data_IF_068393709203
#
_entry.id   IF_068393709203
#
_cell.length_a   1.000
_cell.length_b   1.000
_cell.length_c   1.000
_cell.angle_alpha   90.00
_cell.angle_beta   90.00
_cell.angle_gamma   90.00
#
_symmetry.space_group_name_H-M   'P 1'
#
loop_
_entity.id
_entity.type
_entity.pdbx_description
1 polymer ?
#
# COMPACT_ATOMS: atom_id res chain seq x y z
N UNK A 1 -0.70 -18.68 -6.28
CA UNK A 1 0.78 -18.59 -6.15
C UNK A 1 0.61 -18.29 -4.48
N UNK A 2 2.20 -18.46 -3.92
CA UNK A 2 1.93 -17.69 -2.52
C UNK A 2 3.21 -16.79 -3.11
N UNK A 3 3.93 -16.05 -2.06
CA UNK A 3 5.03 -15.38 -2.06
C UNK A 3 6.39 -16.02 -2.57
N UNK A 4 6.51 -17.01 -1.87
CA UNK A 4 8.02 -18.13 -2.25
C UNK A 4 7.80 -18.10 -3.33
N UNK A 5 6.64 -18.46 -4.59
CA UNK A 5 6.51 -18.64 -5.65
C UNK A 5 6.58 -17.91 -6.67
N UNK A 6 6.53 -16.40 -6.43
CA UNK A 6 6.55 -15.63 -6.61
C UNK A 6 8.04 -15.26 -7.92
N UNK A 7 9.25 -15.64 -7.35
CA UNK A 7 10.58 -15.23 -7.93
C UNK A 7 10.78 -16.16 -9.40
N UNK A 8 10.09 -17.91 -8.77
CA UNK A 8 10.68 -18.60 -10.05
C UNK A 8 9.41 -18.18 -11.20
N UNK A 9 8.24 -17.41 -10.57
CA UNK A 9 6.75 -16.94 -12.15
C UNK A 9 7.86 -15.91 -12.55
N UNK A 10 8.64 -14.91 -11.76
CA UNK A 10 8.69 -13.49 -12.29
C UNK A 10 9.82 -13.93 -13.74
N UNK A 11 10.78 -15.27 -13.24
CA UNK A 11 11.83 -15.71 -13.80
C UNK A 11 11.50 -16.13 -15.45
N UNK A 12 10.37 -16.87 -15.36
CA UNK A 12 9.52 -17.32 -16.33
C UNK A 12 9.18 -16.54 -17.50
N UNK A 13 8.12 -15.73 -16.98
CA UNK A 13 6.69 -14.20 -17.53
C UNK A 13 7.40 -13.43 -17.74
N UNK A 14 8.71 -13.06 -17.54
CA UNK A 14 9.24 -11.54 -17.33
C UNK A 14 8.97 -10.84 -18.27
N UNK A 15 9.27 -11.16 -20.11
CA UNK A 15 8.95 -10.57 -21.12
C UNK A 15 7.76 -10.28 -21.45
N UNK A 16 7.00 -11.58 -20.87
CA UNK A 16 5.06 -11.19 -21.62
C UNK A 16 5.09 -9.97 -20.68
N UNK A 17 4.91 -9.96 -19.31
CA UNK A 17 5.01 -9.28 -18.32
C UNK A 17 4.97 -7.79 -18.17
N UNK A 18 6.25 -7.66 -18.58
CA UNK A 18 6.71 -6.49 -19.11
C UNK A 18 6.14 -5.71 -20.57
N UNK A 19 6.07 -6.65 -21.52
CA UNK A 19 5.58 -6.56 -22.49
C UNK A 19 4.12 -5.75 -22.36
N UNK A 20 3.26 -6.47 -21.66
CA UNK A 20 1.69 -5.83 -21.16
C UNK A 20 1.58 -5.29 -20.39
N UNK A 21 2.34 -4.56 -19.66
CA UNK A 21 2.54 -3.38 -19.05
C UNK A 21 2.95 -2.09 -19.95
N UNK A 22 4.05 -2.31 -20.89
CA UNK A 22 4.29 -1.26 -21.38
C UNK A 22 3.25 -0.76 -22.68
N UNK A 23 3.11 -2.01 -23.18
CA UNK A 23 1.69 -1.69 -24.32
C UNK A 23 0.63 -1.60 -23.82
N UNK A 24 0.23 -1.17 -22.17
CA UNK A 24 -1.71 -0.88 -21.20
C UNK A 24 -1.69 -1.96 -21.71
N UNK A 25 -1.96 -3.37 -21.96
CA UNK A 25 -2.66 -4.56 -22.19
C UNK A 25 -2.71 -5.33 -20.87
N UNK A 26 -2.20 -5.28 -20.41
CA UNK A 26 -1.63 -5.82 -18.58
C UNK A 26 -3.13 -5.34 -17.66
N UNK A 27 -4.08 -6.85 -17.47
CA UNK A 27 -5.25 -6.71 -16.60
C UNK A 27 -5.02 -7.09 -14.85
N UNK A 28 -5.17 -6.12 -14.50
CA UNK A 28 -4.98 -6.41 -12.85
C UNK A 28 -6.15 -7.56 -12.70
N UNK A 29 -5.74 -8.87 -11.48
CA UNK A 29 -7.04 -9.64 -10.95
C UNK A 29 -7.91 -9.18 -10.55
N UNK A 30 -8.74 -9.55 -10.11
CA UNK A 30 -9.33 -9.30 -8.96
C UNK A 30 -9.48 -10.08 -7.97
N UNK A 31 -9.18 -8.57 -6.91
CA UNK A 31 -9.00 -8.46 -5.59
C UNK A 31 -9.63 -10.00 -5.02
N UNK A 32 -9.36 -10.75 -4.19
CA UNK A 32 -9.77 -12.00 -3.15
C UNK A 32 -10.70 -11.25 -2.31
N UNK A 33 -11.72 -11.37 -1.81
CA UNK A 33 -12.44 -11.16 -0.15
C UNK A 33 -11.66 -12.49 0.80
N UNK A 34 -11.72 -11.57 1.48
CA UNK A 34 -11.19 -12.32 2.81
C UNK A 34 -11.88 -11.48 3.92
N UNK A 35 -12.85 -12.05 4.72
CA UNK A 35 -13.43 -12.18 6.12
C UNK A 35 -12.37 -12.23 7.15
N UNK A 36 -11.88 -11.06 8.33
CA UNK A 36 -11.46 -11.67 9.61
C UNK A 36 -12.15 -11.05 10.72
N UNK A 37 -12.09 -11.39 11.64
CA UNK A 37 -12.42 -11.12 13.29
C UNK A 37 -11.89 -9.62 13.68
N UNK A 38 -12.78 -9.03 13.72
CA UNK A 38 -12.43 -7.63 14.77
C UNK A 38 -12.36 -8.11 16.61
N UNK A 39 -11.36 -7.17 16.84
CA UNK A 39 -12.09 -7.31 18.39
C UNK A 39 -12.89 -7.26 19.18
N UNK A 40 -13.86 -6.57 18.74
CA UNK A 40 -15.05 -6.01 19.06
C UNK A 40 -16.28 -6.56 18.90
N UNK A 41 -15.97 -8.25 18.21
CA UNK A 41 -16.47 -9.06 17.17
C UNK A 41 -17.54 -9.17 16.17
N UNK A 42 -16.85 -7.65 15.67
CA UNK A 42 -17.33 -7.42 14.02
C UNK A 42 -16.46 -8.34 12.99
N UNK A 43 -16.85 -8.33 11.70
CA UNK A 43 -15.75 -8.67 10.45
C UNK A 43 -15.38 -7.73 10.01
N UNK A 44 -14.08 -7.46 9.09
CA UNK A 44 -13.40 -6.61 8.64
C UNK A 44 -12.84 -7.63 7.68
N UNK A 45 -13.97 -6.91 6.00
CA UNK A 45 -13.29 -7.13 4.61
C UNK A 45 -12.39 -6.98 4.00
N UNK A 46 -11.56 -7.24 4.01
CA UNK A 46 -9.78 -7.11 2.94
C UNK A 46 -10.33 -7.52 2.06
N UNK A 47 -9.65 -7.15 0.92
CA UNK A 47 -9.50 -7.43 -0.69
C UNK A 47 -7.75 -7.55 -0.64
N UNK A 48 -7.36 -9.00 -1.05
CA UNK A 48 -6.37 -9.19 -0.78
C UNK A 48 -5.68 -9.20 -2.54
N UNK A 49 -4.77 -8.54 -3.44
CA UNK A 49 -4.83 -8.63 -4.46
C UNK A 49 -3.36 -9.65 -4.82
N UNK A 50 -3.57 -10.63 -5.89
CA UNK A 50 -2.59 -11.70 -6.47
C UNK A 50 -1.04 -11.00 -5.60
N UNK A 51 -0.04 -11.68 -5.81
CA UNK A 51 1.04 -11.73 -5.37
C UNK A 51 1.75 -10.50 -6.57
N UNK A 52 1.80 -11.41 -7.73
CA UNK A 52 2.41 -10.54 -8.77
C UNK A 52 1.43 -8.54 -9.02
N UNK A 53 0.04 -8.71 -9.06
CA UNK A 53 -0.67 -7.17 -8.79
C UNK A 53 0.00 -6.63 -7.54
N UNK A 54 0.40 -7.10 -6.00
CA UNK A 54 1.10 -6.36 -5.31
C UNK A 54 2.67 -6.38 -5.06
N UNK A 55 3.56 -6.84 -6.24
CA UNK A 55 4.71 -6.91 -6.63
C UNK A 55 4.43 -5.23 -7.68
N UNK A 56 3.71 -5.67 -8.38
CA UNK A 56 3.68 -4.28 -9.99
C UNK A 56 2.86 -2.82 -8.99
N UNK A 57 2.04 -2.93 -8.21
CA UNK A 57 1.29 -1.69 -7.10
C UNK A 57 2.42 -1.31 -6.38
N UNK A 58 3.59 -2.25 -5.87
CA UNK A 58 4.96 -2.11 -4.83
C UNK A 58 5.63 -1.41 -5.63
N UNK A 59 6.04 -1.50 -7.23
CA UNK A 59 6.75 -0.71 -7.87
C UNK A 59 6.39 0.53 -8.46
N UNK A 60 4.86 0.53 -8.51
CA UNK A 60 4.50 1.56 -8.90
C UNK A 60 4.47 3.02 -7.35
N UNK A 61 4.22 2.44 -6.50
CA UNK A 61 4.59 3.03 -5.35
C UNK A 61 5.76 3.08 -5.24
N UNK A 62 6.57 2.93 -5.12
CA UNK A 62 8.47 2.75 -5.45
C UNK A 62 8.84 4.53 -5.94
N UNK A 63 7.69 4.57 -7.13
CA UNK A 63 8.40 6.11 -7.90
C UNK A 63 7.31 6.60 -7.27
N UNK A 64 6.28 6.92 -7.47
CA UNK A 64 5.29 8.23 -7.00
C UNK A 64 5.53 8.30 -5.52
N UNK A 65 5.89 7.76 -4.49
CA UNK A 65 5.88 8.01 -3.02
C UNK A 65 7.20 9.06 -3.26
N UNK A 66 8.01 9.09 -3.64
CA UNK A 66 9.26 10.79 -3.58
C UNK A 66 8.32 11.39 -3.70
N UNK A 67 7.88 11.56 -4.91
CA UNK A 67 7.25 12.34 -5.91
C UNK A 67 5.93 13.51 -4.53
N UNK A 68 5.20 12.43 -4.20
CA UNK A 68 4.40 12.72 -3.62
C UNK A 68 4.23 13.13 -2.29
N UNK A 69 5.76 12.81 -1.50
CA UNK A 69 5.89 13.27 -0.24
C UNK A 69 6.96 14.47 0.03
N UNK A 70 6.83 14.96 -1.31
CA UNK A 70 7.21 16.64 -1.17
C UNK A 70 5.78 17.45 -1.20
N UNK A 71 4.76 17.43 -1.22
CA UNK A 71 3.41 17.94 -1.42
C UNK A 71 2.72 17.49 -0.61
N UNK A 72 2.70 16.48 0.44
CA UNK A 72 1.93 15.98 1.46
C UNK A 72 1.91 16.93 2.93
N UNK A 73 0.75 17.31 3.40
CA UNK A 73 1.11 18.40 4.41
C UNK A 73 1.82 17.76 5.81
N UNK A 74 2.40 18.27 6.28
CA UNK A 74 2.60 18.31 7.72
C UNK A 74 2.07 17.65 8.58
N UNK A 75 0.91 17.63 8.49
CA UNK A 75 -0.49 17.10 9.22
C UNK A 75 -0.77 16.15 8.95
N UNK A 76 -0.12 15.02 7.62
CA UNK A 76 -0.33 14.21 7.38
C UNK A 76 0.30 13.22 7.88
N UNK A 77 -0.10 11.66 8.44
CA UNK A 77 0.79 10.49 8.70
C UNK A 77 0.40 9.39 8.45
N UNK A 78 -0.58 9.01 7.93
CA UNK A 78 -1.05 8.13 7.67
C UNK A 78 -0.49 7.14 6.25
N UNK A 79 -0.08 6.15 6.34
CA UNK A 79 1.05 5.51 5.23
C UNK A 79 2.13 6.03 5.16
N UNK A 80 2.86 7.01 5.52
CA UNK A 80 4.18 7.34 4.63
C UNK A 80 5.15 7.35 5.25
N UNK A 81 5.95 7.17 5.20
CA UNK A 81 7.49 6.56 4.89
C UNK A 81 8.29 7.67 6.70
N UNK A 82 8.75 7.43 7.76
CA UNK A 82 8.82 8.08 8.90
C UNK A 82 7.75 8.73 9.03
N UNK A 83 6.75 8.13 9.30
CA UNK A 83 5.50 9.01 10.10
C UNK A 83 4.81 7.77 10.83
N UNK A 84 4.09 8.31 11.74
CA UNK A 84 3.35 7.23 12.41
C UNK A 84 1.95 7.72 13.05
N UNK A 85 1.72 7.02 13.56
CA UNK A 85 0.26 7.57 14.28
C UNK A 85 0.50 8.01 15.79
N UNK A 86 1.56 7.49 16.10
CA UNK A 86 2.38 8.09 17.47
C UNK A 86 2.62 10.11 17.11
N UNK A 87 2.64 10.28 16.05
CA UNK A 87 3.59 11.78 15.78
C UNK A 87 2.32 12.38 15.35
N UNK A 88 0.89 11.38 15.15
CA UNK A 88 -0.71 12.44 14.87
C UNK A 88 -0.73 12.85 16.10
N UNK A 89 -0.38 11.99 17.08
CA UNK A 89 -1.27 12.26 18.63
C UNK A 89 0.16 13.25 19.54
N UNK A 90 1.54 13.15 19.28
CA UNK A 90 2.04 13.69 19.99
C UNK A 90 1.49 15.65 19.37
N UNK A 91 1.67 15.52 17.59
CA UNK A 91 1.17 17.01 17.57
C UNK A 91 -0.14 17.52 17.85
N UNK A 92 -0.90 16.85 18.46
CA UNK A 92 -2.56 17.00 18.66
C UNK A 92 -1.93 17.44 20.19
N UNK A 93 -1.57 16.80 21.00
CA UNK A 93 -1.26 16.76 22.50
C UNK A 93 -0.68 18.57 22.96
N UNK A 94 0.40 18.61 21.65
CA UNK A 94 1.40 19.90 21.58
C UNK A 94 0.46 21.08 21.60
N UNK A 95 -0.58 20.57 20.27
CA UNK A 95 -1.29 22.16 20.03
C UNK A 95 -2.46 22.32 20.74
N UNK A 96 -2.87 21.20 21.38
CA UNK A 96 -4.28 21.33 23.07
C UNK A 96 -3.70 22.15 24.29
N UNK A 97 -1.78 21.92 24.36
CA UNK A 97 -1.29 22.03 25.61
C UNK A 97 -0.94 23.12 25.07
N UNK A 98 -0.80 24.11 24.19
CA UNK A 98 -0.42 25.47 23.41
C UNK A 98 -1.85 26.14 23.33
N UNK A 99 -3.20 25.64 23.60
CA UNK A 99 -4.38 26.37 24.02
C UNK A 99 -4.80 26.43 22.34
N UNK A 100 -4.22 25.99 21.13
CA UNK A 100 -4.60 26.34 19.61
C UNK A 100 -6.06 25.63 19.23
N UNK A 101 -5.93 24.50 20.17
CA UNK A 101 -6.94 23.22 20.10
C UNK A 101 -8.16 23.22 21.40
#
# INVERSE_FOLDING_TARGET
MTVDQLAEYIYKNREELLESLRNGTYRPQPVRRVEIPKPDGSTRKLGVPTVVDRMIQQAVVQVLSPIYEQVFSDNSYGFRPGRSAHDAIQSVTELCNQGIL
#
